data_IF_306983122235
#
_entry.id   IF_306983122235
#
_cell.length_a   1.000
_cell.length_b   1.000
_cell.length_c   1.000
_cell.angle_alpha   90.00
_cell.angle_beta   90.00
_cell.angle_gamma   90.00
#
_symmetry.space_group_name_H-M   'P 1'
#
loop_
_entity.id
_entity.type
_entity.pdbx_description
1 polymer ?
#
# COMPACT_ATOMS: atom_id res chain seq x y z
N UNK A 1 -8.72 12.49 25.22
CA UNK A 1 -8.55 12.65 24.37
C UNK A 1 -8.86 10.90 23.20
N UNK A 2 -9.07 10.36 22.39
CA UNK A 2 -9.64 8.98 22.06
C UNK A 2 -8.58 8.90 20.96
N UNK A 3 -7.85 8.25 21.04
CA UNK A 3 -6.85 8.08 19.54
C UNK A 3 -7.50 6.44 18.60
N UNK A 4 -7.37 6.53 17.87
CA UNK A 4 -7.76 5.55 16.79
C UNK A 4 -6.82 5.05 16.15
N UNK A 5 -6.02 4.12 15.48
CA UNK A 5 -5.46 3.65 14.76
C UNK A 5 -5.80 2.52 14.01
N UNK A 6 -6.02 2.81 12.65
CA UNK A 6 -6.53 2.31 11.72
C UNK A 6 -5.93 1.56 10.48
N UNK A 7 -5.06 2.34 10.14
CA UNK A 7 -4.11 2.15 8.88
C UNK A 7 -2.60 1.02 9.45
N UNK A 8 -3.40 -0.22 9.68
CA UNK A 8 -3.02 -1.03 10.73
C UNK A 8 -3.71 -2.03 11.15
N UNK A 9 -3.03 -2.66 12.19
CA UNK A 9 -4.00 -3.44 13.09
C UNK A 9 -4.95 -2.28 13.99
N UNK A 10 -5.98 -2.87 14.18
CA UNK A 10 -6.66 -1.84 14.96
C UNK A 10 -6.16 -1.50 16.38
N UNK A 11 -5.73 0.12 16.44
CA UNK A 11 -5.49 -0.11 18.11
C UNK A 11 -5.99 1.28 18.78
N UNK A 12 -5.93 1.12 19.80
CA UNK A 12 -6.97 2.53 20.74
C UNK A 12 -6.59 2.61 21.99
N UNK A 13 -6.21 3.91 21.85
CA UNK A 13 -5.58 4.37 23.34
C UNK A 13 -7.00 5.88 23.52
N UNK A 14 -7.00 5.67 24.82
CA UNK A 14 -8.11 6.86 25.53
C UNK A 14 -7.12 7.22 26.89
N UNK A 15 -6.77 9.25 26.16
CA UNK A 15 -5.88 9.61 27.65
C UNK A 15 -4.83 9.07 27.74
N UNK A 16 -3.62 8.77 26.66
CA UNK A 16 -2.85 8.23 26.49
C UNK A 16 -2.54 6.62 27.26
N UNK A 17 -3.40 5.87 27.70
CA UNK A 17 -3.45 4.33 27.62
C UNK A 17 -3.93 3.55 27.00
N UNK A 18 -3.39 2.41 26.50
CA UNK A 18 -3.46 1.60 25.51
C UNK A 18 -5.12 1.33 25.90
N UNK A 19 -5.52 0.39 24.97
CA UNK A 19 -7.04 -0.35 25.48
C UNK A 19 -6.85 -1.45 24.86
N UNK A 20 -6.81 -2.71 25.05
CA UNK A 20 -7.16 -3.95 24.74
C UNK A 20 -8.45 -3.98 23.97
N UNK A 21 -8.21 -4.12 22.25
CA UNK A 21 -8.79 -3.71 21.49
C UNK A 21 -9.44 -4.94 20.19
N UNK A 22 -9.45 -6.01 20.98
CA UNK A 22 -9.33 -7.61 20.18
C UNK A 22 -10.07 -7.02 19.06
N UNK A 23 -9.79 -7.74 17.45
CA UNK A 23 -10.72 -7.61 16.76
C UNK A 23 -11.60 -8.72 16.93
N UNK A 24 -11.32 -9.57 17.28
CA UNK A 24 -11.86 -11.02 17.62
C UNK A 24 -13.80 -10.83 17.83
N UNK A 25 -13.31 -9.93 18.58
CA UNK A 25 -15.00 -9.53 19.77
C UNK A 25 -15.42 -8.09 18.95
N UNK A 26 -16.71 -8.27 18.93
CA UNK A 26 -18.10 -7.84 17.80
C UNK A 26 -17.99 -6.33 17.96
N UNK A 27 -17.75 -5.59 19.34
CA UNK A 27 -17.97 -4.37 19.82
C UNK A 27 -16.79 -3.22 18.81
N UNK A 28 -15.38 -4.51 19.11
CA UNK A 28 -14.17 -3.09 18.34
C UNK A 28 -14.50 -3.36 16.55
N UNK A 29 -14.73 -4.22 16.16
CA UNK A 29 -15.20 -4.15 14.82
C UNK A 29 -16.39 -3.22 14.75
N UNK A 30 -17.37 -2.95 15.24
CA UNK A 30 -18.34 -2.30 15.38
C UNK A 30 -17.40 -0.19 15.45
N UNK A 31 -16.48 -0.67 16.49
CA UNK A 31 -15.77 0.74 16.45
C UNK A 31 -14.67 1.30 16.21
N UNK A 32 -14.70 0.49 15.18
CA UNK A 32 -13.81 0.43 13.87
C UNK A 32 -14.55 0.92 12.59
N UNK A 33 -15.91 0.47 12.33
CA UNK A 33 -16.75 1.20 11.22
C UNK A 33 -16.93 2.50 11.65
N UNK A 34 -17.56 2.83 13.25
CA UNK A 34 -17.92 3.97 13.91
C UNK A 34 -16.83 4.67 12.96
N UNK A 35 -15.53 4.80 13.53
CA UNK A 35 -14.55 5.28 13.16
C UNK A 35 -13.99 5.77 12.16
N UNK A 36 -13.94 5.00 10.63
CA UNK A 36 -13.97 5.10 9.71
C UNK A 36 -15.55 6.16 8.91
N UNK A 37 -16.50 5.84 9.94
CA UNK A 37 -17.43 6.65 9.15
C UNK A 37 -17.60 8.14 9.52
N UNK A 38 -16.44 8.28 10.55
CA UNK A 38 -16.28 9.56 10.64
C UNK A 38 -18.00 10.38 10.96
N UNK A 39 -19.24 10.02 11.58
CA UNK A 39 -20.42 10.81 11.73
C UNK A 39 -21.06 9.87 12.85
N UNK A 40 -22.06 10.26 13.46
CA UNK A 40 -23.16 9.19 14.12
C UNK A 40 -23.81 8.38 12.89
N UNK A 41 -24.31 7.04 13.09
CA UNK A 41 -24.83 5.89 12.68
C UNK A 41 -26.19 5.23 13.32
N UNK A 42 -27.12 5.38 12.27
CA UNK A 42 -28.06 5.01 13.05
C UNK A 42 -28.21 3.71 13.79
N UNK A 43 -28.90 3.45 14.87
CA UNK A 43 -28.78 2.20 16.17
C UNK A 43 -29.61 0.43 15.31
N UNK A 44 -30.66 1.33 14.69
CA UNK A 44 -31.50 0.16 13.68
C UNK A 44 -30.09 -0.29 12.29
N UNK A 45 -29.56 0.63 11.49
CA UNK A 45 -28.73 0.62 10.70
C UNK A 45 -27.13 -0.20 11.14
N UNK A 46 -26.50 -0.07 12.64
CA UNK A 46 -25.87 -0.79 13.21
C UNK A 46 -26.22 -1.82 13.56
N UNK A 47 -27.87 -2.11 13.54
CA UNK A 47 -28.07 -3.32 14.35
C UNK A 47 -27.89 -4.72 13.09
N UNK A 48 -28.94 -3.95 12.17
CA UNK A 48 -28.85 -4.88 11.27
C UNK A 48 -27.84 -5.29 10.25
N UNK A 49 -26.51 -4.69 10.01
CA UNK A 49 -25.30 -4.79 10.01
C UNK A 49 -24.44 -5.54 10.32
N UNK A 50 -24.78 -5.42 11.64
CA UNK A 50 -23.55 -6.25 12.74
C UNK A 50 -24.24 -8.04 13.25
N UNK A 51 -25.62 -7.54 13.38
CA UNK A 51 -25.98 -8.90 13.20
C UNK A 51 -27.60 -8.82 12.07
N UNK A 52 -27.20 -9.37 11.18
CA UNK A 52 -27.95 -9.69 10.15
C UNK A 52 -29.08 -10.53 10.04
N UNK A 53 -28.10 -12.16 10.23
CA UNK A 53 -29.32 -12.83 10.82
C UNK A 53 -30.13 -13.02 11.78
N UNK A 54 -30.81 -12.51 12.47
CA UNK A 54 -31.03 -12.76 13.46
C UNK A 54 -32.54 -11.74 13.28
N UNK A 55 -33.26 -12.22 14.33
CA UNK A 55 -34.80 -11.36 14.90
C UNK A 55 -34.20 -9.71 15.00
N UNK A 56 -34.88 -9.23 14.50
CA UNK A 56 -34.71 -7.38 14.96
C UNK A 56 -34.59 -6.82 16.31
N UNK A 57 -35.19 -7.58 17.15
CA UNK A 57 -35.51 -7.65 18.36
C UNK A 57 -33.91 -8.29 19.17
N UNK A 58 -33.57 -9.30 18.63
CA UNK A 58 -32.11 -9.69 19.30
C UNK A 58 -31.29 -9.13 18.56
N UNK A 59 -31.08 -8.53 17.80
CA UNK A 59 -30.44 -7.56 16.97
C UNK A 59 -29.99 -6.35 17.64
N UNK A 60 -31.62 -5.76 18.01
CA UNK A 60 -30.82 -4.31 18.93
C UNK A 60 -30.67 -4.95 20.74
N UNK A 61 -30.97 -6.37 20.99
CA UNK A 61 -30.37 -6.91 22.17
C UNK A 61 -28.53 -6.71 22.02
N UNK A 62 -28.63 -7.56 21.67
CA UNK A 62 -26.78 -7.50 20.76
C UNK A 62 -26.53 -6.14 20.63
N UNK A 63 -26.36 -5.20 19.98
CA UNK A 63 -26.75 -3.92 20.09
C UNK A 63 -26.21 -3.17 21.43
N UNK A 64 -27.39 -3.33 21.73
CA UNK A 64 -27.58 -2.46 23.61
C UNK A 64 -26.08 -3.55 24.06
N UNK A 65 -25.86 -4.49 24.10
CA UNK A 65 -24.58 -5.37 24.70
C UNK A 65 -23.54 -5.02 24.22
N UNK A 66 -23.28 -4.84 22.90
CA UNK A 66 -21.96 -4.32 22.63
C UNK A 66 -21.73 -2.80 22.97
N UNK A 67 -22.59 -2.30 23.00
CA UNK A 67 -22.08 -0.74 23.00
C UNK A 67 -22.45 -0.75 25.18
N UNK A 68 -22.71 -1.31 25.60
CA UNK A 68 -22.20 -1.42 26.69
C UNK A 68 -20.69 -1.81 26.78
N UNK A 69 -20.77 -2.56 26.72
CA UNK A 69 -19.05 -3.32 26.47
C UNK A 69 -18.19 -2.18 26.17
N UNK A 70 -18.25 -1.27 24.99
CA UNK A 70 -17.39 -0.40 24.51
C UNK A 70 -17.57 0.74 25.50
N UNK A 71 -19.00 1.06 25.89
CA UNK A 71 -18.73 2.11 27.05
C UNK A 71 -17.60 1.88 28.48
N UNK A 72 -17.95 0.67 28.73
CA UNK A 72 -17.37 0.42 29.73
C UNK A 72 -15.79 0.74 29.80
N UNK A 73 -15.11 0.65 28.34
CA UNK A 73 -13.84 1.22 27.41
C UNK A 73 -13.70 2.31 27.43
N UNK A 74 -14.12 3.02 26.70
CA UNK A 74 -14.34 4.43 26.22
C UNK A 74 -14.57 5.51 26.91
N UNK A 75 -15.95 5.33 27.39
CA UNK A 75 -16.83 6.29 29.17
C UNK A 75 -17.32 7.44 27.52
N UNK A 76 -17.38 8.67 27.76
CA UNK A 76 -18.26 9.74 27.03
C UNK A 76 -17.15 9.98 25.78
N UNK A 77 -16.27 9.01 25.33
CA UNK A 77 -15.75 9.12 23.70
C UNK A 77 -17.07 8.80 23.05
N UNK A 78 -17.33 7.74 23.54
CA UNK A 78 -18.76 6.92 23.16
C UNK A 78 -20.08 7.68 22.63
N UNK A 79 -20.29 8.19 22.29
CA UNK A 79 -21.62 9.07 21.73
C UNK A 79 -22.96 8.16 21.65
N UNK A 80 -24.06 7.94 22.37
CA UNK A 80 -24.98 6.94 21.95
C UNK A 80 -26.24 7.91 22.86
N UNK A 81 -27.20 7.99 21.63
CA UNK A 81 -28.48 8.56 21.91
C UNK A 81 -29.59 7.50 21.45
N UNK A 82 -30.64 8.03 21.86
CA UNK A 82 -31.60 6.91 21.65
C UNK A 82 -31.52 6.07 20.28
N UNK A 83 -31.35 6.88 19.23
CA UNK A 83 -31.67 6.89 17.14
C UNK A 83 -30.23 6.73 16.89
N UNK A 84 -28.49 6.71 17.71
CA UNK A 84 -27.53 6.88 16.68
C UNK A 84 -26.70 6.76 17.64
N UNK A 85 -24.93 6.33 17.42
CA UNK A 85 -23.92 5.90 18.08
C UNK A 85 -23.03 6.83 17.32
N UNK A 86 -22.39 7.08 18.02
CA UNK A 86 -20.47 8.08 17.60
C UNK A 86 -19.56 8.01 18.26
N UNK A 87 -18.36 8.54 17.71
CA UNK A 87 -17.36 8.98 18.48
C UNK A 87 -17.91 10.89 18.63
N UNK A 88 -17.40 10.81 20.43
CA UNK A 88 -17.34 12.18 20.46
C UNK A 88 -16.13 12.63 20.00
N UNK A 89 -16.21 13.72 19.26
CA UNK A 89 -15.29 14.90 18.43
C UNK A 89 -14.55 15.89 20.03
N UNK A 90 -15.51 15.94 20.77
CA UNK A 90 -15.83 17.64 21.74
C UNK A 90 -14.53 16.73 23.03
N UNK A 91 -13.92 16.31 23.44
CA UNK A 91 -13.21 15.85 23.83
C UNK A 91 -11.75 15.00 23.65
N UNK A 92 -11.37 15.56 22.58
CA UNK A 92 -10.60 15.52 21.81
C UNK A 92 -10.43 14.06 21.07
N UNK A 93 -11.25 13.68 19.48
CA UNK A 93 -10.95 12.88 18.85
C UNK A 93 -9.78 12.79 17.75
N UNK A 94 -8.92 12.20 17.45
CA UNK A 94 -7.50 11.53 16.72
C UNK A 94 -8.13 10.29 16.00
N UNK A 95 -7.91 10.35 14.87
CA UNK A 95 -7.98 8.69 13.89
C UNK A 95 -7.12 9.00 12.88
N UNK A 96 -6.35 8.27 12.78
CA UNK A 96 -5.30 8.63 11.75
C UNK A 96 -6.31 8.09 10.15
N UNK A 97 -7.04 7.49 10.06
CA UNK A 97 -7.30 7.42 8.40
C UNK A 97 -7.99 9.24 8.17
N UNK A 98 -8.35 9.50 8.82
CA UNK A 98 -9.37 11.24 8.86
C UNK A 98 -7.93 11.81 8.78
N UNK A 99 -6.80 11.63 9.53
CA UNK A 99 -5.47 12.93 9.47
C UNK A 99 -4.70 12.61 8.27
N UNK A 100 -5.16 11.37 7.67
CA UNK A 100 -4.34 11.06 6.34
C UNK A 100 -5.07 11.87 4.97
N UNK A 101 -6.06 11.83 4.96
CA UNK A 101 -7.42 12.69 4.34
C UNK A 101 -6.41 14.22 4.48
N UNK A 102 -6.43 14.76 5.28
CA UNK A 102 -6.04 16.26 6.19
C UNK A 102 -4.60 16.44 5.59
N UNK A 103 -3.89 15.62 5.54
CA UNK A 103 -2.21 15.58 5.62
C UNK A 103 -2.20 15.26 4.07
N UNK A 104 -2.67 14.03 3.51
CA UNK A 104 -2.33 14.04 1.98
C UNK A 104 -3.00 15.63 1.18
N UNK A 105 -3.14 16.29 1.47
CA UNK A 105 -3.15 17.52 0.92
C UNK A 105 -2.22 18.92 1.41
N UNK A 106 -1.94 19.15 2.47
CA UNK A 106 -0.95 19.47 3.12
C UNK A 106 0.34 19.05 3.25
N UNK A 107 0.65 17.91 3.81
CA UNK A 107 2.09 17.32 3.88
C UNK A 107 1.81 15.95 3.43
N UNK A 108 2.17 15.74 2.46
CA UNK A 108 1.98 14.30 1.78
C UNK A 108 2.66 13.10 1.86
N UNK A 109 3.86 13.62 2.44
CA UNK A 109 4.94 12.42 3.01
C UNK A 109 4.55 12.45 4.24
N UNK A 110 3.98 13.24 5.21
CA UNK A 110 3.52 13.12 6.64
C UNK A 110 2.31 11.87 6.85
N UNK A 111 1.81 11.90 5.35
CA UNK A 111 0.21 11.44 5.58
C UNK A 111 0.51 9.76 5.18
N UNK A 112 2.00 9.51 4.37
CA UNK A 112 2.20 8.13 4.19
C UNK A 112 3.16 7.78 5.81
N UNK A 113 3.94 8.56 6.56
CA UNK A 113 4.15 7.92 7.78
C UNK A 113 2.94 7.18 8.57
N UNK A 114 1.98 7.77 8.71
CA UNK A 114 0.66 7.21 9.11
C UNK A 114 0.34 5.46 8.84
N UNK A 115 0.82 5.22 7.31
CA UNK A 115 0.25 4.22 6.80
C UNK A 115 1.56 3.04 7.74
N UNK A 116 1.04 2.17 8.50
CA UNK A 116 2.04 1.45 9.67
C UNK A 116 1.66 0.11 8.60
N UNK A 117 0.55 -0.23 7.64
CA UNK A 117 0.43 -1.64 7.35
C UNK A 117 -1.17 -1.61 6.86
N UNK A 118 -1.95 -2.43 5.92
CA UNK A 118 -3.13 -2.63 5.75
C UNK A 118 -4.44 -1.93 6.41
N UNK A 119 -5.02 -1.55 5.67
CA UNK A 119 -6.14 -0.72 6.95
C UNK A 119 -6.53 -2.00 7.23
N UNK A 120 -6.99 -1.36 9.00
CA UNK A 120 -7.70 -2.71 9.56
C UNK A 120 -6.98 -4.34 9.32
N UNK A 121 -6.49 -4.09 9.80
CA UNK A 121 -5.42 -5.91 9.68
C UNK A 121 -6.24 -6.57 9.81
N UNK A 122 -6.79 -7.62 9.47
CA UNK A 122 -7.07 -8.73 10.27
C UNK A 122 -8.68 -8.60 10.64
N UNK A 123 -9.05 -7.57 9.84
CA UNK A 123 -10.69 -7.62 9.97
C UNK A 123 -11.72 -7.63 8.55
N UNK A 124 -11.96 -9.25 8.59
CA UNK A 124 -12.34 -9.58 6.71
C UNK A 124 -13.66 -9.31 6.94
N UNK A 125 -14.33 -8.42 7.23
CA UNK A 125 -15.68 -8.23 7.08
C UNK A 125 -16.11 -7.52 5.64
N UNK A 126 -16.22 -7.62 4.47
CA UNK A 126 -16.84 -6.60 3.35
C UNK A 126 -16.24 -5.25 3.32
N UNK A 127 -17.02 -4.03 4.50
CA UNK A 127 -17.11 -3.16 4.79
C UNK A 127 -15.95 -2.83 4.34
N UNK A 128 -14.63 -3.19 5.96
CA UNK A 128 -13.79 -3.35 5.63
C UNK A 128 -12.05 -3.71 4.71
N UNK A 129 -12.90 -5.09 3.98
CA UNK A 129 -12.35 -4.87 2.71
C UNK A 129 -11.90 -3.93 1.82
N UNK A 130 -13.26 -3.55 1.42
CA UNK A 130 -13.95 -2.45 0.53
C UNK A 130 -13.02 -0.76 1.16
N UNK A 131 -13.25 -0.85 2.22
CA UNK A 131 -12.45 0.49 3.00
C UNK A 131 -10.58 0.23 2.88
N UNK A 132 -10.62 -0.81 3.22
CA UNK A 132 -9.14 -0.84 2.68
C UNK A 132 -8.76 -1.22 0.86
N UNK A 133 -9.26 -1.59 0.19
CA UNK A 133 -9.44 -1.25 -1.43
C UNK A 133 -9.44 0.18 -1.85
N UNK A 134 -10.45 1.27 -1.10
CA UNK A 134 -10.33 2.39 -1.44
C UNK A 134 -8.92 3.21 -0.59
N UNK A 135 -8.52 2.83 0.27
CA UNK A 135 -7.77 3.24 1.27
C UNK A 135 -6.07 3.24 0.61
N UNK A 136 -5.95 1.70 -0.20
CA UNK A 136 -4.73 1.44 -0.52
C UNK A 136 -4.88 2.58 -1.97
N UNK A 137 -5.74 2.68 -2.65
CA UNK A 137 -6.09 3.57 -3.85
C UNK A 137 -5.47 4.93 -4.06
N UNK A 138 -6.05 5.56 -2.72
CA UNK A 138 -5.57 6.92 -2.39
C UNK A 138 -4.29 7.09 -1.99
N UNK A 139 -3.46 6.03 -1.31
CA UNK A 139 -2.08 5.56 -0.91
C UNK A 139 -1.60 6.01 -2.81
N UNK A 140 -1.66 4.59 -3.12
CA UNK A 140 -1.48 4.69 -5.04
C UNK A 140 -1.34 6.28 -5.68
N UNK A 141 -2.39 6.90 -5.61
CA UNK A 141 -2.49 8.19 -5.75
C UNK A 141 -1.50 9.23 -5.60
N UNK A 142 -1.37 8.91 -4.13
CA UNK A 142 -0.65 10.00 -3.29
C UNK A 142 0.94 9.96 -3.86
N UNK A 143 1.37 8.49 -3.77
CA UNK A 143 2.72 8.54 -4.35
C UNK A 143 2.87 8.64 -5.74
N UNK A 144 1.77 8.45 -6.94
CA UNK A 144 2.07 9.42 -7.82
C UNK A 144 2.64 10.72 -7.66
N UNK A 145 1.47 11.50 -7.10
CA UNK A 145 1.55 12.91 -7.29
C UNK A 145 2.98 12.85 -6.54
N UNK A 146 3.09 12.61 -5.35
CA UNK A 146 4.69 12.85 -5.36
C UNK A 146 5.74 12.42 -5.84
N UNK A 147 5.61 11.61 -6.47
CA UNK A 147 6.80 11.13 -8.24
C UNK A 147 6.55 12.01 -9.01
N UNK A 148 5.06 12.71 -9.50
CA UNK A 148 5.12 13.70 -10.15
C UNK A 148 6.08 14.88 -9.87
N UNK A 149 5.53 15.39 -8.73
CA UNK A 149 6.40 16.50 -7.81
C UNK A 149 8.13 16.22 -7.86
N UNK A 150 8.44 15.19 -7.62
CA UNK A 150 9.98 14.83 -7.58
C UNK A 150 10.72 14.73 -8.74
N UNK A 151 9.88 14.40 -9.99
CA UNK A 151 10.49 13.97 -11.23
C UNK A 151 10.51 15.71 -11.81
N UNK A 152 9.63 16.51 -11.42
CA UNK A 152 9.46 18.02 -11.82
C UNK A 152 10.46 18.69 -11.20
N UNK A 153 10.74 18.36 -10.21
CA UNK A 153 12.23 18.76 -9.55
C UNK A 153 13.67 18.40 -9.48
N UNK A 154 13.52 17.46 -10.56
CA UNK A 154 14.50 16.99 -11.34
C UNK A 154 15.06 15.95 -9.87
N UNK A 155 14.54 15.16 -8.95
CA UNK A 155 14.89 14.25 -7.78
C UNK A 155 14.42 13.08 -8.47
N UNK A 156 15.40 12.80 -9.33
CA UNK A 156 14.87 11.37 -10.31
C UNK A 156 14.90 10.37 -9.49
N UNK A 157 16.12 9.64 -8.32
CA UNK A 157 15.75 9.30 -7.44
C UNK A 157 14.62 8.60 -6.56
N UNK A 158 14.21 9.88 -5.88
CA UNK A 158 13.29 10.31 -5.38
C UNK A 158 12.02 9.74 -5.95
N UNK A 159 11.59 10.11 -7.17
CA UNK A 159 10.65 9.79 -7.91
C UNK A 159 10.56 8.13 -8.24
N UNK A 160 11.58 7.61 -8.67
CA UNK A 160 11.51 6.24 -8.84
C UNK A 160 11.33 5.70 -7.47
N UNK A 161 11.60 5.75 -6.08
CA UNK A 161 11.54 5.22 -4.54
C UNK A 161 9.65 5.22 -4.66
N UNK A 162 9.15 7.24 -4.75
CA UNK A 162 7.71 6.63 -4.84
C UNK A 162 6.99 5.51 -5.51
N UNK A 163 7.50 5.60 -7.08
CA UNK A 163 7.16 4.89 -8.19
C UNK A 163 7.19 2.99 -7.29
N UNK A 164 8.12 2.82 -7.20
CA UNK A 164 8.37 1.32 -6.05
C UNK A 164 7.38 1.18 -5.04
N UNK A 165 7.30 1.79 -4.38
CA UNK A 165 6.50 1.91 -3.29
C UNK A 165 5.00 1.95 -3.90
N UNK A 166 4.27 2.54 -5.19
CA UNK A 166 3.23 1.95 -5.84
C UNK A 166 3.40 0.61 -6.36
N UNK A 167 4.30 0.32 -7.02
CA UNK A 167 4.09 -1.35 -7.18
C UNK A 167 3.73 -2.07 -6.09
N UNK A 168 4.64 -1.78 -4.92
CA UNK A 168 4.55 -2.71 -3.94
C UNK A 168 3.17 -2.97 -2.97
N UNK A 169 2.24 -1.90 -3.55
CA UNK A 169 0.98 -1.91 -2.74
C UNK A 169 -0.08 -2.43 -4.07
N UNK A 170 0.41 -2.10 -5.35
CA UNK A 170 -0.12 -3.35 -6.28
C UNK A 170 0.81 -3.95 -7.26
N UNK A 171 0.79 -5.19 -7.26
CA UNK A 171 1.68 -6.07 -7.31
C UNK A 171 1.46 -6.30 -8.98
N UNK A 172 0.28 -5.99 -9.22
CA UNK A 172 -0.61 -6.44 -11.01
C UNK A 172 -0.87 -4.96 -11.48
N UNK A 173 -0.64 -4.16 -11.04
CA UNK A 173 -0.86 -2.54 -11.51
C UNK A 173 0.10 -2.65 -12.87
N UNK A 174 -0.56 -2.66 -14.17
CA UNK A 174 0.27 -2.91 -14.98
C UNK A 174 1.13 -1.16 -15.48
N UNK A 175 -0.06 -0.53 -15.38
CA UNK A 175 -0.05 1.06 -15.43
C UNK A 175 1.49 1.98 -14.43
N UNK A 176 1.54 1.67 -13.12
CA UNK A 176 2.57 1.56 -11.99
C UNK A 176 3.49 1.36 -12.38
N UNK A 177 3.79 0.00 -12.96
CA UNK A 177 5.12 -0.91 -13.54
C UNK A 177 5.50 0.30 -14.68
N UNK A 178 4.16 0.17 -15.83
CA UNK A 178 5.55 1.42 -16.97
C UNK A 178 5.83 2.97 -16.30
N UNK A 179 5.13 3.15 -15.55
CA UNK A 179 5.71 4.30 -15.08
C UNK A 179 7.49 4.40 -14.38
N UNK A 180 7.48 3.49 -13.82
CA UNK A 180 8.57 2.85 -13.49
C UNK A 180 9.32 2.40 -14.34
N UNK A 181 9.27 1.53 -15.24
CA UNK A 181 9.81 1.48 -16.60
C UNK A 181 10.32 2.38 -17.26
N UNK A 182 9.89 3.37 -17.34
CA UNK A 182 10.19 4.90 -18.23
C UNK A 182 10.96 6.18 -17.31
N UNK A 183 10.86 6.21 -15.88
CA UNK A 183 11.42 6.72 -15.07
C UNK A 183 12.66 5.96 -14.66
N UNK A 184 13.31 4.69 -14.82
CA UNK A 184 14.04 4.14 -14.59
C UNK A 184 15.11 4.37 -16.09
N UNK A 185 14.23 3.81 -17.17
CA UNK A 185 14.81 4.20 -18.36
C UNK A 185 15.40 5.73 -18.33
N UNK A 186 14.72 7.04 -18.39
CA UNK A 186 14.90 8.15 -18.05
C UNK A 186 16.50 8.27 -17.29
N UNK A 187 16.35 7.99 -15.94
CA UNK A 187 17.38 7.83 -15.01
C UNK A 187 18.86 7.09 -15.90
N UNK A 188 18.54 6.44 -17.15
CA UNK A 188 19.61 5.48 -17.55
C UNK A 188 19.96 4.19 -17.24
N UNK A 189 19.30 3.68 -16.13
CA UNK A 189 19.18 2.36 -15.56
C UNK A 189 18.43 1.60 -16.92
N UNK A 190 18.38 1.30 -17.52
CA UNK A 190 17.72 0.84 -18.74
C UNK A 190 17.73 -1.01 -18.32
N UNK A 191 18.74 -1.57 -17.76
CA UNK A 191 18.72 -2.66 -17.33
C UNK A 191 17.89 -3.34 -16.05
N UNK A 192 17.56 -2.11 -15.20
CA UNK A 192 16.54 -1.75 -14.27
C UNK A 192 15.29 -1.86 -15.03
N UNK A 193 14.70 -1.12 -15.96
CA UNK A 193 13.67 -0.75 -17.15
C UNK A 193 13.33 -2.33 -17.34
N UNK A 194 14.16 -3.08 -17.83
CA UNK A 194 14.31 -4.24 -18.18
C UNK A 194 13.68 -5.31 -17.19
N UNK A 195 14.72 -5.36 -16.52
CA UNK A 195 14.28 -6.27 -15.41
C UNK A 195 12.82 -6.18 -14.45
N UNK A 196 11.83 -4.66 -14.42
CA UNK A 196 11.09 -4.45 -13.92
C UNK A 196 10.19 -5.54 -14.70
N UNK A 197 9.83 -5.16 -15.88
CA UNK A 197 8.96 -5.95 -16.73
C UNK A 197 9.18 -7.09 -16.96
N UNK A 198 10.60 -7.33 -16.85
CA UNK A 198 10.35 -9.42 -17.00
C UNK A 198 9.85 -10.07 -15.23
N UNK A 199 9.92 -9.15 -14.35
CA UNK A 199 9.30 -9.39 -13.06
C UNK A 199 8.20 -9.68 -12.93
N UNK A 200 7.11 -8.52 -13.67
CA UNK A 200 6.05 -8.24 -13.87
C UNK A 200 5.36 -9.35 -14.95
N UNK A 201 5.92 -9.71 -15.98
CA UNK A 201 6.09 -10.15 -16.96
C UNK A 201 5.66 -12.16 -16.21
N UNK A 202 6.52 -12.25 -15.84
CA UNK A 202 6.50 -13.77 -15.00
C UNK A 202 5.55 -13.44 -14.02
N UNK A 203 5.34 -12.50 -13.16
CA UNK A 203 3.90 -12.32 -11.98
C UNK A 203 2.80 -12.74 -12.57
N UNK A 204 2.39 -12.09 -13.45
CA UNK A 204 1.09 -11.88 -14.21
C UNK A 204 1.39 -13.33 -14.77
N UNK A 205 1.96 -14.21 -15.37
CA UNK A 205 1.94 -15.34 -15.76
C UNK A 205 1.26 -16.50 -14.88
N UNK A 206 2.69 -16.03 -13.99
CA UNK A 206 2.47 -17.60 -12.75
C UNK A 206 0.70 -17.27 -11.81
N UNK A 207 0.75 -15.74 -11.70
CA UNK A 207 -0.80 -15.62 -10.64
C UNK A 207 -1.96 -15.38 -11.70
N UNK A 208 -2.01 -15.00 -12.80
CA UNK A 208 -3.36 -14.69 -13.07
C UNK A 208 -3.41 -15.85 -14.48
N UNK A 209 -2.73 -16.28 -15.09
CA UNK A 209 -2.13 -17.30 -16.63
C UNK A 209 -2.35 -16.15 -17.56
N UNK A 210 -1.96 -14.47 -17.36
CA UNK A 210 -2.03 -13.97 -18.67
C UNK A 210 -0.83 -13.14 -19.09
N UNK A 211 -0.54 -12.92 -20.01
CA UNK A 211 0.89 -12.38 -20.62
C UNK A 211 0.22 -10.07 -20.03
N UNK A 212 1.58 -9.53 -20.33
CA UNK A 212 1.40 -8.10 -19.99
C UNK A 212 0.27 -7.58 -20.97
N UNK A 213 0.17 -6.31 -21.07
CA UNK A 213 -1.15 -6.06 -22.31
C UNK A 213 -0.09 -5.47 -23.27
N UNK A 214 -0.26 -5.32 -24.48
CA UNK A 214 0.14 -4.71 -25.64
C UNK A 214 0.88 -3.41 -25.59
N UNK A 215 0.94 -2.46 -24.69
CA UNK A 215 1.25 -1.30 -24.46
C UNK A 215 2.59 -1.09 -23.60
N UNK A 216 2.17 -2.62 -22.22
CA UNK A 216 3.62 -2.93 -21.63
C UNK A 216 4.43 -3.36 -22.70
N UNK A 217 4.04 -4.31 -23.54
CA UNK A 217 5.02 -5.42 -24.35
C UNK A 217 5.90 -4.27 -25.43
N UNK A 218 5.20 -3.13 -25.58
CA UNK A 218 5.71 -2.69 -26.54
C UNK A 218 7.15 -1.17 -26.01
N UNK A 219 6.66 -0.91 -25.32
CA UNK A 219 7.68 -0.32 -23.56
C UNK A 219 9.06 -1.55 -24.32
N UNK A 220 8.72 -2.67 -23.54
CA UNK A 220 9.55 -3.24 -23.40
C UNK A 220 10.69 -3.42 -24.51
N UNK A 221 9.73 -3.70 -25.45
CA UNK A 221 10.22 -3.94 -27.05
C UNK A 221 11.31 -2.90 -27.59
N UNK A 222 11.12 -1.47 -26.94
CA UNK A 222 11.56 -0.65 -27.48
C UNK A 222 13.06 -0.55 -27.04
N UNK A 223 13.14 -0.81 -25.47
CA UNK A 223 14.04 -0.32 -24.48
C UNK A 223 15.29 -1.31 -25.02
N UNK A 224 14.88 -3.09 -25.38
CA UNK A 224 15.51 -3.81 -26.12
C UNK A 224 16.21 -2.96 -27.50
N UNK A 225 15.82 -2.73 -28.26
CA UNK A 225 15.85 -1.88 -29.24
C UNK A 225 16.94 -0.60 -29.22
N UNK A 226 16.63 -0.01 -28.33
CA UNK A 226 17.59 1.51 -27.54
C UNK A 226 19.14 0.70 -26.61
N UNK A 227 18.62 -0.86 -26.34
CA UNK A 227 20.46 -1.08 -26.23
C UNK A 227 20.66 -2.22 -26.71
N UNK A 228 21.68 -2.02 -28.49
CA UNK A 228 22.55 -2.42 -29.04
C UNK A 228 23.58 -3.06 -28.50
N UNK A 229 23.88 -2.40 -27.42
CA UNK A 229 25.51 -2.39 -26.75
C UNK A 229 25.87 -3.34 -25.59
N UNK A 230 24.60 -4.32 -24.91
CA UNK A 230 24.94 -5.14 -24.18
C UNK A 230 24.90 -6.67 -25.05
N UNK A 231 25.33 -6.59 -26.07
CA UNK A 231 25.40 -7.61 -26.75
C UNK A 231 27.32 -7.97 -26.51
N UNK A 232 27.48 -9.03 -25.50
CA UNK A 232 28.54 -9.01 -24.98
C UNK A 232 29.40 -9.80 -26.89
N UNK A 233 30.39 -8.98 -27.54
CA UNK A 233 31.27 -9.75 -28.49
C UNK A 233 32.09 -10.69 -27.13
N UNK A 234 31.40 -12.13 -26.92
CA UNK A 234 32.11 -13.46 -26.76
C UNK A 234 32.98 -13.07 -27.69
N UNK A 235 34.55 -12.35 -27.12
CA UNK A 235 35.54 -12.91 -27.61
C UNK A 235 36.36 -14.07 -26.84
N UNK A 236 36.12 -14.91 -27.67
CA UNK A 236 36.92 -16.03 -27.71
C UNK A 236 37.90 -16.16 -26.71
N UNK A 237 38.37 -16.96 -25.48
CA UNK A 237 39.14 -16.59 -24.75
C UNK A 237 40.54 -16.71 -25.29
N UNK A 238 41.10 -15.45 -25.63
CA UNK A 238 42.50 -15.62 -25.84
C UNK A 238 43.68 -16.54 -25.29
N UNK A 239 43.91 -17.91 -26.13
CA UNK A 239 44.31 -19.05 -25.04
C UNK A 239 46.02 -18.63 -25.04
N UNK A 240 46.37 -18.51 -23.86
CA UNK A 240 47.35 -17.74 -23.43
C UNK A 240 48.58 -18.96 -23.42
N UNK A 241 49.14 -19.15 -24.66
CA UNK A 241 50.54 -19.90 -24.94
C UNK A 241 50.65 -19.50 -26.34
N UNK A 242 51.58 -18.87 -26.66
CA UNK A 242 52.50 -18.84 -27.67
C UNK A 242 53.30 -17.29 -27.51
N UNK A 243 54.10 -17.30 -26.71
CA UNK A 243 54.95 -15.97 -26.54
C UNK A 243 55.82 -16.22 -27.44
N UNK A 244 56.10 -15.28 -28.63
CA UNK A 244 58.02 -15.82 -29.25
C UNK A 244 58.85 -16.11 -28.65
N UNK A 245 59.45 -17.10 -29.08
CA UNK A 245 60.91 -17.22 -28.64
C UNK A 245 62.22 -16.62 -29.24
N UNK A 246 62.20 -15.66 -28.11
CA UNK A 246 63.47 -14.87 -28.27
C UNK A 246 65.10 -15.31 -28.07
N UNK A 247 65.93 -15.88 -28.75
CA UNK A 247 67.47 -15.69 -28.38
C UNK A 247 68.33 -16.95 -28.43
N UNK A 248 67.56 -18.19 -29.62
CA UNK A 248 68.33 -18.65 -30.00
C UNK A 248 69.39 -18.93 -31.56
N UNK A 249 69.89 -17.66 -31.88
CA UNK A 249 70.44 -17.45 -32.99
C UNK A 249 71.91 -17.70 -33.02
N UNK A 250 72.27 -18.58 -32.28
CA UNK A 250 73.40 -18.49 -32.24
C UNK A 250 74.26 -20.50 -31.56
N UNK A 251 73.38 -21.25 -32.12
CA UNK A 251 73.68 -23.01 -31.94
C UNK A 251 73.61 -23.63 -33.04
N UNK A 252 73.74 -23.14 -34.16
CA UNK A 252 73.95 -23.61 -35.63
C UNK A 252 75.07 -23.43 -36.51
N UNK A 253 76.30 -23.36 -36.23
CA UNK A 253 77.37 -23.35 -36.88
C UNK A 253 78.16 -24.81 -36.92
#
# INVERSE_FOLDING_TARGET
>A
MLRARLLGALEVELNGAVIDSPTSQRPWVMFAYLALAGRPVARANLASKFWPDVLDQSARASLRSALWALRRQLGESLLVDDERVGLCEENGLWIDAAQFDRLAQDSPEQALELCRGELLEGIEEDWALSARDRHRERVIDLLERLAQDAARRNATREAIEFTRRQVERDPFDEEAHRRLIERLDTAGDHAGALRTYQRLSERLRRELGVAPSPRTRELAEQLRAQSPDQGIARQPPAIPGQLPLVGRDRELA
#
